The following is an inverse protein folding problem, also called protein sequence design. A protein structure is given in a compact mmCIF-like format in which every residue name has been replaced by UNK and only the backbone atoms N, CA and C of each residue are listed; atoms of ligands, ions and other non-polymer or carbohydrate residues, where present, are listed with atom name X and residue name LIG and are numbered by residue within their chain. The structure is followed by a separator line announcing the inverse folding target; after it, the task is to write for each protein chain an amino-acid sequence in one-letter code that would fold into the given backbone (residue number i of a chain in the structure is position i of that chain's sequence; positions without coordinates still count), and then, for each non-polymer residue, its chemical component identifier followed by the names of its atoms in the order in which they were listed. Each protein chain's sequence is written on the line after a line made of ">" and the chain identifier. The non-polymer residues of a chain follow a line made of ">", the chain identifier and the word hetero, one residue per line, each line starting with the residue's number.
data_IF_336398987683
#
_entry.id   IF_336398987683
#
_cell.length_a   1.000
_cell.length_b   1.000
_cell.length_c   1.000
_cell.angle_alpha   90.00
_cell.angle_beta   90.00
_cell.angle_gamma   90.00
#
_symmetry.space_group_name_H-M   'P 1'
#
loop_
_entity.id
_entity.type
_entity.pdbx_description
1 polymer ?
#
# COMPACT_ATOMS: atom_id res chain seq x y z
N UNK A 1 -18.65 -6.89 -46.41
CA UNK A 1 -18.89 -6.41 -44.95
C UNK A 1 -18.07 -6.09 -44.09
N UNK A 2 -17.67 -4.96 -43.95
CA UNK A 2 -16.42 -4.21 -43.30
C UNK A 2 -16.58 -4.76 -41.68
N UNK A 3 -15.66 -5.67 -41.15
CA UNK A 3 -15.58 -5.72 -39.55
C UNK A 3 -15.11 -4.39 -39.00
N UNK A 4 -16.40 -3.83 -38.55
CA UNK A 4 -16.15 -2.27 -38.01
C UNK A 4 -15.61 -2.78 -36.18
N UNK A 5 -14.34 -2.80 -36.27
CA UNK A 5 -13.72 -3.26 -34.44
C UNK A 5 -15.09 -2.18 -33.65
N UNK A 6 -15.00 -2.63 -32.83
CA UNK A 6 -15.86 -1.72 -31.90
C UNK A 6 -14.59 -0.95 -30.94
N UNK A 7 -13.83 0.09 -31.53
CA UNK A 7 -12.90 1.02 -30.82
C UNK A 7 -14.14 1.29 -30.08
N UNK A 8 -13.54 1.34 -28.93
CA UNK A 8 -13.76 1.84 -27.56
C UNK A 8 -13.12 2.49 -26.51
N UNK A 9 -13.42 3.92 -25.71
CA UNK A 9 -12.46 4.66 -25.54
C UNK A 9 -11.81 3.88 -24.13
N UNK A 10 -10.81 4.02 -23.32
CA UNK A 10 -10.34 3.20 -22.01
C UNK A 10 -11.32 3.54 -20.78
N UNK A 11 -11.54 4.95 -20.89
CA UNK A 11 -12.01 5.21 -19.64
C UNK A 11 -13.41 4.85 -19.75
N UNK A 12 -13.99 4.40 -20.74
CA UNK A 12 -15.33 3.57 -21.03
C UNK A 12 -15.26 1.92 -20.17
N UNK A 13 -14.13 1.31 -20.23
CA UNK A 13 -13.70 0.42 -19.89
C UNK A 13 -13.15 -0.23 -18.46
N UNK A 14 -12.51 1.01 -18.10
CA UNK A 14 -11.69 1.31 -16.76
C UNK A 14 -13.37 1.05 -15.46
N UNK A 15 -13.26 0.32 -14.64
CA UNK A 15 -13.88 0.39 -13.13
C UNK A 15 -14.50 1.54 -12.94
N UNK A 16 -13.22 1.92 -12.88
CA UNK A 16 -13.38 3.59 -11.83
C UNK A 16 -14.12 4.85 -12.78
N UNK A 17 -15.03 5.57 -12.12
CA UNK A 17 -15.30 6.41 -12.22
C UNK A 17 -14.90 7.90 -11.87
N UNK A 18 -14.22 8.02 -11.15
CA UNK A 18 -13.65 9.19 -10.63
C UNK A 18 -12.98 9.39 -9.27
N UNK A 19 -11.68 10.06 -9.08
CA UNK A 19 -11.34 10.31 -7.83
C UNK A 19 -11.21 11.88 -7.97
N UNK A 20 -12.50 11.71 -6.04
CA UNK A 20 -12.70 13.11 -5.63
C UNK A 20 -12.57 12.71 -4.05
N UNK A 21 -12.29 14.01 -3.64
CA UNK A 21 -12.39 14.34 -2.02
C UNK A 21 -11.39 13.01 -1.30
N UNK A 22 -10.42 12.71 -2.68
CA UNK A 22 -9.70 11.65 -1.92
C UNK A 22 -10.09 10.14 -1.48
N UNK A 23 -11.64 9.67 -2.29
CA UNK A 23 -11.59 8.60 -2.42
C UNK A 23 -12.26 8.44 -3.90
N UNK A 24 -12.02 6.89 -4.03
CA UNK A 24 -12.16 6.46 -5.70
C UNK A 24 -13.26 6.02 -5.70
N UNK A 25 -14.03 6.46 -6.62
CA UNK A 25 -15.58 5.88 -6.81
C UNK A 25 -15.74 5.26 -7.96
N UNK A 26 -16.10 4.33 -7.81
CA UNK A 26 -16.57 3.40 -8.86
C UNK A 26 -17.56 3.25 -9.64
N UNK A 27 -17.58 3.00 -10.86
CA UNK A 27 -18.92 3.05 -11.74
C UNK A 27 -20.32 2.61 -11.31
N UNK A 28 -19.86 1.26 -10.78
CA UNK A 28 -21.16 0.67 -9.57
C UNK A 28 -21.20 1.27 -8.14
N UNK A 29 -20.90 3.07 -7.91
CA UNK A 29 -21.07 4.14 -7.29
C UNK A 29 -20.30 3.12 -5.55
N UNK A 30 -19.76 2.38 -6.22
CA UNK A 30 -18.80 2.01 -4.45
C UNK A 30 -17.80 3.00 -4.38
N UNK A 31 -17.87 3.35 -2.52
CA UNK A 31 -16.53 4.28 -2.36
C UNK A 31 -15.59 3.54 -2.07
N UNK A 32 -14.15 3.55 -2.04
CA UNK A 32 -12.62 3.03 -1.63
C UNK A 32 -12.13 4.48 -1.32
N UNK A 33 -11.91 4.19 0.21
CA UNK A 33 -10.83 4.93 0.82
C UNK A 33 -9.23 3.80 0.64
N UNK A 34 -8.16 4.75 -0.08
CA UNK A 34 -6.84 3.94 0.40
C UNK A 34 -5.88 4.64 0.93
N UNK A 35 -4.94 3.49 1.97
CA UNK A 35 -4.29 3.79 2.52
C UNK A 35 -2.77 3.57 2.46
N UNK A 36 -1.52 3.99 3.03
CA UNK A 36 -0.56 3.28 2.58
C UNK A 36 -0.59 3.25 4.03
N UNK A 37 0.05 2.00 4.19
CA UNK A 37 0.81 1.38 5.61
C UNK A 37 1.91 1.27 6.07
N UNK A 38 2.34 1.72 7.41
CA UNK A 38 3.42 1.09 7.64
C UNK A 38 3.56 0.22 8.54
N UNK A 39 4.54 -1.37 8.39
CA UNK A 39 3.85 -2.01 9.23
C UNK A 39 5.75 -2.18 9.83
N UNK A 40 5.76 -2.58 10.66
CA UNK A 40 7.39 -3.04 11.63
C UNK A 40 7.69 -4.67 10.68
N UNK A 41 9.05 -3.92 10.51
CA UNK A 41 10.06 -5.11 9.72
C UNK A 41 9.92 -6.46 10.48
N UNK A 42 10.10 -7.44 9.53
CA UNK A 42 9.45 -8.40 10.11
C UNK A 42 10.87 -9.23 11.56
N UNK A 43 10.50 -9.37 12.35
CA UNK A 43 11.32 -9.96 13.53
C UNK A 43 11.97 -8.83 14.36
N UNK A 44 11.69 -7.81 14.37
CA UNK A 44 12.04 -6.24 14.86
C UNK A 44 11.23 -6.13 15.94
N UNK A 45 9.91 -6.64 16.22
CA UNK A 45 9.39 -6.45 17.79
C UNK A 45 8.85 -7.61 18.43
N UNK A 46 8.38 -7.25 19.66
CA UNK A 46 8.20 -8.12 20.48
C UNK A 46 6.80 -8.96 20.52
N UNK A 47 6.98 -10.28 21.12
CA UNK A 47 5.32 -10.51 20.82
C UNK A 47 4.37 -10.10 21.81
N UNK A 48 4.68 -9.06 22.73
CA UNK A 48 3.26 -8.00 23.41
C UNK A 48 2.91 -7.54 22.23
N UNK A 49 4.09 -6.15 21.59
CA UNK A 49 3.72 -5.66 20.36
C UNK A 49 2.91 -6.23 19.06
N UNK A 50 3.28 -7.67 18.90
CA UNK A 50 2.67 -8.22 18.05
C UNK A 50 1.23 -8.50 18.47
N UNK A 51 1.05 -8.41 19.18
CA UNK A 51 -0.39 -8.72 20.32
C UNK A 51 -0.89 -7.63 19.97
N UNK A 52 -0.38 -7.03 20.30
CA UNK A 52 -1.17 -5.35 20.11
C UNK A 52 -1.51 -4.89 18.82
N UNK A 53 -0.77 -5.24 17.73
CA UNK A 53 -1.04 -4.89 16.29
C UNK A 53 -2.17 -5.69 15.89
N UNK A 54 -1.96 -7.19 15.77
CA UNK A 54 -2.98 -8.12 15.86
C UNK A 54 -4.79 -7.34 16.50
N UNK A 55 -4.54 -7.04 17.70
CA UNK A 55 -5.63 -6.83 18.09
C UNK A 55 -6.48 -5.40 17.53
N UNK A 56 -5.31 -4.64 17.47
CA UNK A 56 -6.05 -3.76 16.65
C UNK A 56 -6.59 -3.55 14.97
N UNK A 57 -5.72 -4.45 14.25
CA UNK A 57 -6.32 -4.91 13.08
C UNK A 57 -7.54 -5.39 13.15
N UNK A 58 -7.63 -6.49 14.34
CA UNK A 58 -8.86 -7.47 14.36
C UNK A 58 -10.04 -6.36 15.00
N UNK A 59 -10.14 -5.57 15.52
CA UNK A 59 -10.96 -4.37 15.95
C UNK A 59 -11.23 -3.37 14.77
N UNK A 60 -10.40 -3.03 14.05
CA UNK A 60 -10.86 -2.46 13.01
C UNK A 60 -11.83 -2.85 11.64
N UNK A 61 -11.29 -4.21 11.64
CA UNK A 61 -12.31 -5.24 10.54
C UNK A 61 -13.43 -5.60 11.70
N UNK A 62 -13.96 -5.56 12.77
CA UNK A 62 -14.83 -6.32 13.09
C UNK A 62 -15.41 -4.95 13.29
N UNK A 63 -15.44 -3.75 13.18
CA UNK A 63 -16.05 -2.22 13.57
C UNK A 63 -16.65 -1.63 12.52
N UNK A 64 -16.49 -2.45 10.64
CA UNK A 64 -16.73 -1.95 9.82
C UNK A 64 -17.94 -2.75 9.78
N UNK A 65 -19.25 -1.59 8.84
CA UNK A 65 -20.56 -1.93 8.73
C UNK A 65 -20.50 -2.42 7.83
N UNK A 66 -21.68 -3.45 7.53
CA UNK A 66 -22.37 -4.41 6.36
C UNK A 66 -21.75 -3.95 5.05
N UNK A 67 -21.93 -4.92 3.91
CA UNK A 67 -21.14 -4.32 3.00
C UNK A 67 -19.77 -3.41 2.89
N UNK A 68 -18.75 -4.25 3.71
CA UNK A 68 -17.63 -3.20 3.56
C UNK A 68 -16.71 -4.42 2.89
N UNK A 69 -15.86 -4.36 1.70
CA UNK A 69 -14.39 -4.88 1.32
C UNK A 69 -13.50 -4.41 1.62
N UNK A 70 -12.49 -5.14 3.23
CA UNK A 70 -11.32 -4.74 3.14
C UNK A 70 -10.15 -5.60 2.06
N UNK A 71 -9.23 -4.83 1.28
CA UNK A 71 -8.33 -5.45 0.81
C UNK A 71 -7.14 -4.34 0.77
N UNK A 72 -6.01 -5.68 1.66
CA UNK A 72 -4.30 -5.34 1.63
C UNK A 72 -3.84 -6.26 0.62
N UNK A 73 -2.93 -5.14 0.15
CA UNK A 73 -1.99 -5.35 -0.94
C UNK A 73 -0.78 -5.09 -0.63
N UNK A 74 0.18 -6.30 -0.57
CA UNK A 74 1.25 -5.84 -0.65
C UNK A 74 2.56 -6.26 -1.68
N UNK A 75 2.81 -4.98 -1.94
CA UNK A 75 4.24 -5.14 -2.72
C UNK A 75 5.23 -5.43 -2.42
N UNK A 76 6.79 -6.47 -2.72
CA UNK A 76 7.76 -6.66 -2.49
C UNK A 76 8.71 -6.45 -3.65
N UNK A 77 9.19 -5.32 -3.70
CA UNK A 77 10.29 -4.64 -4.56
C UNK A 77 11.46 -5.15 -4.54
N UNK A 78 12.32 -5.74 -5.27
CA UNK A 78 13.82 -6.08 -4.75
C UNK A 78 14.61 -4.48 -5.10
N UNK A 79 15.05 -3.75 -4.06
CA UNK A 79 15.39 -2.55 -4.30
C UNK A 79 16.84 -2.33 -3.65
N UNK A 80 17.65 -1.19 -3.92
CA UNK A 80 19.22 -1.57 -3.44
C UNK A 80 19.08 -0.48 -2.49
N UNK A 81 20.32 -0.36 -1.48
CA UNK A 81 20.34 0.56 -0.94
C UNK A 81 20.97 1.49 -1.25
N UNK A 82 20.98 3.20 -1.35
CA UNK A 82 21.32 3.89 -1.66
C UNK A 82 21.91 5.02 -0.73
N UNK A 83 23.10 4.74 -0.51
CA UNK A 83 24.02 5.33 0.85
C UNK A 83 23.80 6.92 0.93
N UNK A 84 23.23 7.48 2.20
CA UNK A 84 23.33 8.75 2.00
C UNK A 84 24.83 9.11 3.30
N UNK A 85 25.83 9.88 1.93
CA UNK A 85 27.02 10.32 1.98
C UNK A 85 27.17 11.69 1.81
N UNK A 86 26.08 12.21 1.66
CA UNK A 86 26.23 13.66 1.51
C UNK A 86 25.57 14.63 2.57
N UNK A 87 24.83 13.92 3.63
CA UNK A 87 24.94 14.55 5.17
C UNK A 87 26.34 15.17 5.74
N UNK A 88 26.19 16.31 5.75
CA UNK A 88 26.92 16.93 6.94
C UNK A 88 27.26 16.35 7.89
N UNK A 89 28.05 16.32 8.36
CA UNK A 89 28.53 15.69 10.14
C UNK A 89 28.52 14.42 10.41
N UNK A 90 28.59 13.31 9.38
CA UNK A 90 28.32 12.07 9.16
C UNK A 90 29.80 11.25 9.85
N UNK A 91 29.58 10.66 11.47
CA UNK A 91 30.55 10.14 12.34
C UNK A 91 30.79 9.22 12.16
N UNK A 92 32.23 8.60 12.37
CA UNK A 92 33.01 7.36 11.53
C UNK A 92 32.04 6.21 11.39
N UNK A 93 31.46 6.01 12.67
CA UNK A 93 30.47 4.60 12.60
C UNK A 93 29.20 5.25 11.53
N UNK A 94 28.83 5.83 11.51
CA UNK A 94 27.67 6.20 10.18
C UNK A 94 28.36 6.22 8.93
N UNK A 95 29.43 6.52 8.82
CA UNK A 95 30.20 6.51 7.31
C UNK A 95 30.43 5.18 7.39
N UNK A 96 30.59 4.18 7.90
CA UNK A 96 31.37 2.94 8.19
C UNK A 96 30.02 2.01 8.25
N UNK A 97 28.47 2.38 8.06
CA UNK A 97 27.00 1.83 7.84
C UNK A 97 27.01 2.18 6.52
N UNK A 98 27.03 3.60 5.77
CA UNK A 98 26.85 3.69 4.67
C UNK A 98 27.20 2.72 3.62
N UNK A 99 28.54 2.99 3.78
CA UNK A 99 29.27 1.65 3.10
C UNK A 99 29.41 0.61 3.34
N UNK A 100 28.97 -0.13 4.25
CA UNK A 100 28.72 -1.47 4.29
C UNK A 100 27.23 -1.77 3.52
N UNK A 101 26.31 -1.27 3.89
CA UNK A 101 25.45 -1.17 3.08
C UNK A 101 25.36 -0.82 1.20
N UNK A 102 25.93 -0.49 1.22
CA UNK A 102 25.98 0.32 -0.34
C UNK A 102 25.88 -0.52 -1.20
N UNK A 103 25.12 -0.32 -2.15
CA UNK A 103 24.59 -1.52 -2.99
C UNK A 103 23.51 -2.70 -3.04
N UNK A 104 23.79 -2.95 -1.11
CA UNK A 104 22.92 -4.28 -0.94
C UNK A 104 21.68 -4.17 -1.26
N UNK A 105 21.30 -5.25 -2.14
CA UNK A 105 20.26 -5.19 -2.31
C UNK A 105 19.26 -6.20 -0.99
N UNK A 106 18.03 -5.50 -0.93
CA UNK A 106 16.82 -5.16 0.25
C UNK A 106 15.49 -5.77 -0.41
N UNK A 107 14.59 -6.15 -0.02
CA UNK A 107 13.21 -6.26 -0.19
C UNK A 107 12.35 -5.01 0.38
N UNK A 108 11.79 -4.12 -0.47
CA UNK A 108 11.31 -3.11 0.10
C UNK A 108 9.74 -3.28 0.01
N UNK A 109 9.16 -2.97 1.25
CA UNK A 109 7.76 -3.48 1.06
C UNK A 109 6.78 -2.54 1.60
N UNK A 110 6.16 -2.29 0.17
CA UNK A 110 4.82 -1.81 0.27
C UNK A 110 3.52 -2.01 0.68
N UNK A 111 2.77 -1.57 1.84
CA UNK A 111 1.42 -1.82 2.12
C UNK A 111 0.36 -0.90 2.06
N UNK A 112 -0.65 -2.14 1.27
CA UNK A 112 -1.98 -0.70 0.48
C UNK A 112 -3.00 -0.84 1.40
N UNK A 113 -3.82 -0.44 2.01
CA UNK A 113 -5.44 -0.74 2.18
C UNK A 113 -6.28 -0.21 1.63
N UNK A 114 -6.83 -0.78 0.97
CA UNK A 114 -8.14 -0.18 0.79
C UNK A 114 -9.31 -0.42 1.50
N UNK A 115 -10.39 0.17 1.53
CA UNK A 115 -11.73 0.32 2.47
C UNK A 115 -12.86 0.46 1.59
N UNK A 116 -13.41 -0.15 0.75
CA UNK A 116 -14.55 -0.18 0.11
C UNK A 116 -15.71 -0.32 0.66
N UNK A 117 -16.66 0.94 0.73
CA UNK A 117 -17.87 0.58 0.95
C UNK A 117 -18.87 0.63 -0.11
N UNK A 118 -19.07 -1.03 -0.26
CA UNK A 118 -20.37 -1.12 -1.37
C UNK A 118 -21.69 -0.93 -1.08
N UNK A 119 -22.83 -1.63 -1.77
CA UNK A 119 -24.09 -1.96 -1.29
C UNK A 119 -24.21 -3.36 -1.42
N UNK A 120 -25.37 -3.64 -1.27
CA UNK A 120 -26.43 -4.69 -0.95
C UNK A 120 -26.05 -6.01 -2.69
N UNK A 121 -26.68 -5.22 -3.38
CA UNK A 121 -26.93 -5.53 -4.79
C UNK A 121 -28.04 -6.80 -4.60
#
# INVERSE_FOLDING_TARGET
>A
MRNTLKATTLERKFPLLAVENGCIISKDADITVAFRVELPELFTVTSAEYEAIHSAWYKAIKVLPDYSIVHKQDFFIKENYQPDTERDELSFLSRSFERHFNERPFLNHYCYLFLTKTTRE
#
